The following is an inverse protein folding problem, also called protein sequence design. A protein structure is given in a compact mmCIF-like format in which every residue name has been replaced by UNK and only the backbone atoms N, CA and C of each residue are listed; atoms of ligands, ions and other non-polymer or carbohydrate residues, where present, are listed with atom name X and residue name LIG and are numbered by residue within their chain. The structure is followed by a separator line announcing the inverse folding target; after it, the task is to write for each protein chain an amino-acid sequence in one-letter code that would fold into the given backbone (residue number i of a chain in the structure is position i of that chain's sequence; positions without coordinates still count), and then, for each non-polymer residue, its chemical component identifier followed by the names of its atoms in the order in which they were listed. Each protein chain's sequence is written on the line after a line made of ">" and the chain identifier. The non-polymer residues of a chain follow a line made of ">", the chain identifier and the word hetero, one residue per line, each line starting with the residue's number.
data_IF_185035997395
#
_entry.id   IF_185035997395
#
_cell.length_a   1.000
_cell.length_b   1.000
_cell.length_c   1.000
_cell.angle_alpha   90.00
_cell.angle_beta   90.00
_cell.angle_gamma   90.00
#
_symmetry.space_group_name_H-M   'P 1'
#
loop_
_entity.id
_entity.type
_entity.pdbx_description
1 polymer ?
#
# COMPACT_ATOMS: atom_id res chain seq x y z
N UNK A 1 -43.15 11.77 31.36
CA UNK A 1 -42.56 12.99 30.48
C UNK A 1 -43.26 13.04 29.31
N UNK A 2 -43.33 13.63 29.11
CA UNK A 2 -43.34 14.07 27.52
C UNK A 2 -42.57 14.42 26.84
N UNK A 3 -42.70 13.54 25.86
CA UNK A 3 -41.28 13.25 24.96
C UNK A 3 -41.96 14.73 24.00
N UNK A 4 -41.06 15.69 23.30
CA UNK A 4 -41.39 17.21 22.86
C UNK A 4 -40.66 16.21 21.64
N UNK A 5 -41.40 16.32 20.51
CA UNK A 5 -40.82 15.75 19.05
C UNK A 5 -39.47 16.62 18.40
N UNK A 6 -38.93 17.43 18.29
CA UNK A 6 -37.71 18.19 18.64
C UNK A 6 -36.51 17.67 19.37
N UNK A 7 -36.81 16.49 20.52
CA UNK A 7 -35.80 16.27 21.29
C UNK A 7 -35.23 14.73 20.79
N UNK A 8 -36.47 13.79 19.73
CA UNK A 8 -36.20 13.01 18.88
C UNK A 8 -35.11 13.45 17.53
N UNK A 9 -35.49 14.75 17.06
CA UNK A 9 -35.22 14.72 15.96
C UNK A 9 -33.26 15.31 15.91
N UNK A 10 -33.12 15.76 16.99
CA UNK A 10 -32.26 16.30 17.31
C UNK A 10 -31.05 14.68 18.06
N UNK A 11 -31.31 14.04 18.65
CA UNK A 11 -30.54 12.88 18.84
C UNK A 11 -30.63 11.69 17.90
N UNK A 12 -31.20 12.18 16.79
CA UNK A 12 -31.31 10.95 15.37
C UNK A 12 -29.36 12.00 14.83
N UNK A 13 -30.08 13.45 14.49
CA UNK A 13 -29.24 13.85 14.25
C UNK A 13 -27.48 13.79 14.50
N UNK A 14 -27.66 13.88 16.09
CA UNK A 14 -26.52 14.12 16.99
C UNK A 14 -25.64 12.13 16.31
N UNK A 15 -26.51 11.45 16.45
CA UNK A 15 -26.42 10.02 16.59
C UNK A 15 -25.77 9.62 14.65
N UNK A 16 -26.59 10.57 13.95
CA UNK A 16 -25.95 10.32 12.43
C UNK A 16 -24.42 10.70 12.39
N UNK A 17 -24.60 12.09 13.02
CA UNK A 17 -23.04 12.71 13.01
C UNK A 17 -21.91 12.00 13.57
N UNK A 18 -22.30 11.63 14.26
CA UNK A 18 -21.17 10.34 15.34
C UNK A 18 -21.30 9.24 14.35
N UNK A 19 -21.82 8.84 13.58
CA UNK A 19 -21.88 7.45 12.70
C UNK A 19 -21.21 7.95 11.56
N UNK A 20 -21.32 9.12 11.09
CA UNK A 20 -20.94 9.94 10.03
C UNK A 20 -18.81 9.88 9.83
N UNK A 21 -18.74 10.72 11.18
CA UNK A 21 -17.60 10.65 11.80
C UNK A 21 -16.67 9.66 11.83
N UNK A 22 -17.64 8.52 12.38
CA UNK A 22 -16.63 6.96 12.71
C UNK A 22 -16.40 6.44 11.26
N UNK A 23 -17.58 6.82 9.86
CA UNK A 23 -17.34 5.84 8.62
C UNK A 23 -15.94 7.04 8.28
N UNK A 24 -15.95 7.65 8.02
CA UNK A 24 -14.98 8.84 7.67
C UNK A 24 -13.35 8.34 8.58
N UNK A 25 -13.46 8.73 9.58
CA UNK A 25 -12.41 7.73 10.42
C UNK A 25 -11.79 6.56 9.72
N UNK A 26 -12.64 6.01 9.49
CA UNK A 26 -12.11 4.58 9.10
C UNK A 26 -11.76 4.35 7.95
N UNK A 27 -12.72 4.76 7.05
CA UNK A 27 -12.27 5.26 5.63
C UNK A 27 -11.08 5.43 5.18
N UNK A 28 -10.30 6.46 5.83
CA UNK A 28 -9.06 7.37 6.35
C UNK A 28 -8.09 6.55 6.72
N UNK A 29 -8.02 5.21 7.50
CA UNK A 29 -7.23 4.77 8.22
C UNK A 29 -7.57 3.74 7.34
N UNK A 30 -8.28 2.83 7.11
CA UNK A 30 -7.80 1.88 5.74
C UNK A 30 -7.25 2.61 4.02
N UNK A 31 -7.04 3.81 4.13
CA UNK A 31 -6.53 4.15 2.80
C UNK A 31 -4.88 4.24 3.57
N UNK A 32 -4.75 4.95 4.42
CA UNK A 32 -3.50 4.90 5.10
C UNK A 32 -2.61 3.47 5.06
N UNK A 33 -3.31 2.36 5.31
CA UNK A 33 -3.40 1.34 5.39
C UNK A 33 -2.94 0.64 4.75
N UNK A 34 -3.85 0.81 3.15
CA UNK A 34 -3.67 0.52 2.27
C UNK A 34 -2.26 0.64 1.39
N UNK A 35 -2.05 2.26 1.72
CA UNK A 35 -0.47 2.45 1.31
C UNK A 35 0.40 2.18 1.51
N UNK A 36 0.50 1.73 2.83
CA UNK A 36 1.91 1.26 3.36
C UNK A 36 1.77 -0.22 2.78
N UNK A 37 0.87 -1.39 3.06
CA UNK A 37 0.86 -2.64 2.16
C UNK A 37 1.03 -2.69 0.57
N UNK A 38 0.83 -1.80 0.38
CA UNK A 38 1.26 -1.73 -1.09
C UNK A 38 2.88 -1.11 -1.50
N UNK A 39 3.28 -0.51 -0.63
CA UNK A 39 5.16 -0.34 -0.26
C UNK A 39 5.60 -1.52 -0.27
N UNK A 40 5.27 -1.93 1.13
CA UNK A 40 5.67 -3.21 1.45
C UNK A 40 5.91 -4.58 0.47
N UNK A 41 4.51 -4.55 -0.45
CA UNK A 41 4.11 -5.37 -1.38
C UNK A 41 5.57 -4.92 -2.48
N UNK A 42 5.49 -3.70 -3.16
CA UNK A 42 6.43 -3.57 -4.03
C UNK A 42 8.15 -3.84 -3.22
N UNK A 43 8.14 -3.75 -2.38
CA UNK A 43 9.39 -4.12 -1.51
C UNK A 43 9.85 -5.64 -1.99
N UNK A 44 8.82 -6.15 -1.36
CA UNK A 44 8.66 -8.17 -1.25
C UNK A 44 9.15 -8.47 -2.76
N UNK A 45 8.03 -7.86 -3.56
CA UNK A 45 8.24 -8.08 -4.99
C UNK A 45 9.42 -7.95 -5.40
N UNK A 46 10.22 -6.50 -5.30
CA UNK A 46 11.58 -6.52 -5.71
C UNK A 46 12.98 -7.32 -5.12
N UNK A 47 12.49 -8.07 -4.35
CA UNK A 47 13.50 -8.94 -3.61
C UNK A 47 13.58 -10.09 -4.23
N UNK A 48 11.76 -10.62 -4.72
CA UNK A 48 11.86 -11.81 -5.60
C UNK A 48 12.31 -12.05 -6.55
N UNK A 49 12.29 -10.57 -7.46
CA UNK A 49 12.84 -10.34 -8.31
C UNK A 49 14.07 -10.39 -8.59
N UNK A 50 14.73 -9.61 -7.63
CA UNK A 50 16.45 -10.31 -7.38
C UNK A 50 16.78 -11.70 -6.87
N UNK A 51 15.83 -12.32 -6.08
CA UNK A 51 16.46 -13.88 -5.86
C UNK A 51 16.13 -14.51 -7.13
N UNK A 52 15.10 -14.16 -8.19
CA UNK A 52 14.65 -15.06 -9.60
C UNK A 52 15.87 -14.60 -10.55
N UNK A 53 16.42 -13.66 -10.09
CA UNK A 53 17.56 -13.25 -11.20
C UNK A 53 18.75 -13.99 -10.79
N UNK A 54 19.44 -13.93 -8.78
CA UNK A 54 19.82 -15.52 -8.49
C UNK A 54 19.82 -16.44 -9.03
N UNK A 55 18.54 -17.38 -8.77
CA UNK A 55 18.41 -18.55 -9.42
C UNK A 55 18.42 -18.73 -10.77
N UNK A 56 17.88 -18.07 -11.62
CA UNK A 56 18.31 -18.32 -13.18
C UNK A 56 18.80 -16.84 -13.98
N UNK A 57 19.94 -17.26 -14.74
CA UNK A 57 20.63 -15.65 -15.20
C UNK A 57 20.23 -15.56 -16.32
N UNK A 58 19.38 -16.23 -17.20
CA UNK A 58 18.35 -15.85 -17.97
C UNK A 58 17.17 -15.17 -17.45
N UNK A 59 17.11 -14.57 -16.71
CA UNK A 59 15.84 -13.99 -16.38
C UNK A 59 15.81 -12.71 -16.63
N UNK A 60 14.51 -11.81 -17.28
CA UNK A 60 14.88 -10.51 -18.13
C UNK A 60 14.87 -9.52 -16.98
N UNK A 61 16.17 -8.62 -17.29
CA UNK A 61 16.59 -7.15 -16.48
C UNK A 61 15.03 -6.17 -16.37
N UNK A 62 14.16 -6.61 -16.95
CA UNK A 62 12.95 -5.70 -16.86
C UNK A 62 11.62 -6.73 -17.20
N UNK A 63 10.86 -6.43 -15.78
CA UNK A 63 9.29 -7.34 -15.58
C UNK A 63 8.28 -6.42 -15.06
N UNK A 64 6.83 -6.56 -15.94
CA UNK A 64 5.49 -5.77 -15.44
C UNK A 64 5.09 -6.39 -14.24
N UNK A 65 4.70 -6.37 -13.44
CA UNK A 65 4.13 -6.60 -12.10
C UNK A 65 2.94 -5.64 -11.93
N UNK A 66 1.90 -5.99 -12.37
CA UNK A 66 0.53 -5.17 -11.71
C UNK A 66 1.01 -3.66 -11.91
N UNK A 67 0.37 -3.68 -13.71
CA UNK A 67 0.98 -2.46 -14.10
C UNK A 67 2.68 -1.74 -13.51
N UNK A 68 3.00 -1.87 -12.85
CA UNK A 68 4.04 -0.90 -12.20
C UNK A 68 5.73 -2.47 -13.08
N UNK A 69 6.56 -1.12 -13.26
CA UNK A 69 8.02 -1.71 -13.96
C UNK A 69 8.92 -1.95 -13.03
N UNK A 70 9.57 -2.83 -13.01
CA UNK A 70 10.80 -3.56 -12.07
C UNK A 70 11.94 -3.69 -13.35
N UNK A 71 12.90 -2.77 -12.49
CA UNK A 71 14.34 -2.53 -13.59
C UNK A 71 15.49 -3.43 -12.80
N UNK A 72 15.69 -4.39 -13.01
CA UNK A 72 17.01 -4.98 -12.37
C UNK A 72 18.33 -4.37 -12.80
N UNK A 73 19.08 -4.28 -12.04
CA UNK A 73 20.50 -3.69 -12.20
C UNK A 73 21.43 -4.52 -11.74
N UNK A 74 22.39 -5.10 -12.05
CA UNK A 74 23.55 -6.06 -11.13
C UNK A 74 24.93 -4.73 -11.08
N UNK A 75 25.15 -4.64 -10.01
CA UNK A 75 26.94 -4.10 -9.90
C UNK A 75 27.14 -4.77 -9.19
N UNK A 76 29.11 -4.79 -9.37
CA UNK A 76 30.01 -5.48 -8.63
C UNK A 76 29.84 -6.14 -7.43
N UNK A 77 29.04 -5.22 -6.41
CA UNK A 77 28.58 -5.52 -4.91
C UNK A 77 27.28 -5.85 -4.30
N UNK A 78 26.34 -5.08 -5.82
CA UNK A 78 25.28 -5.10 -5.40
C UNK A 78 23.87 -5.06 -5.82
N UNK A 79 22.62 -6.54 -5.73
CA UNK A 79 21.95 -6.59 -6.62
C UNK A 79 21.00 -4.91 -6.62
N UNK A 80 20.19 -4.44 -7.38
CA UNK A 80 19.48 -3.32 -7.16
C UNK A 80 18.09 -4.18 -8.22
N UNK A 81 17.18 -3.20 -8.02
CA UNK A 81 15.64 -2.99 -8.89
C UNK A 81 15.17 -2.04 -8.23
N UNK A 82 14.68 -1.12 -9.30
CA UNK A 82 14.27 0.23 -9.14
C UNK A 82 12.35 -0.07 -9.96
N UNK A 83 11.74 0.60 -9.31
CA UNK A 83 10.55 0.26 -9.48
C UNK A 83 9.67 2.13 -9.11
N UNK A 84 9.21 2.59 -10.07
CA UNK A 84 8.22 3.92 -9.56
C UNK A 84 9.34 4.91 -8.74
N UNK A 85 10.69 5.00 -9.00
CA UNK A 85 11.67 5.84 -8.39
C UNK A 85 12.55 5.36 -7.08
N UNK A 86 11.48 4.36 -6.58
CA UNK A 86 12.22 3.42 -5.89
C UNK A 86 13.66 2.92 -5.97
N UNK A 87 14.68 2.34 -4.99
CA UNK A 87 15.27 1.59 -5.31
C UNK A 87 15.54 0.76 -4.16
N UNK A 88 15.65 -0.84 -4.25
CA UNK A 88 15.75 -1.21 -3.41
C UNK A 88 16.97 -2.13 -3.81
N UNK A 89 17.92 -2.57 -2.76
CA UNK A 89 19.06 -2.88 -2.80
C UNK A 89 19.77 -3.96 -2.02
N UNK A 90 20.14 -5.35 -2.15
CA UNK A 90 20.77 -6.13 -1.55
C UNK A 90 21.89 -6.38 -1.76
N UNK A 91 23.10 -6.28 -0.49
CA UNK A 91 24.63 -6.62 -0.79
C UNK A 91 24.68 -8.08 -1.13
N UNK A 92 25.77 -8.27 -2.04
CA UNK A 92 26.35 -9.39 -2.45
C UNK A 92 26.62 -10.66 -1.58
#
# INVERSE_FOLDING_TARGET
>A
MKKRKGFILFEALTSLTISLIIILTLTICISEQFKLINDWEMKVTAHQFILQHLRNQNFPERVMVKNKVYYFQESANKYQVTVNQHVYQVEK
#
